data_IF_023520645957
#
_entry.id   IF_023520645957
#
_cell.length_a   1.000
_cell.length_b   1.000
_cell.length_c   1.000
_cell.angle_alpha   90.00
_cell.angle_beta   90.00
_cell.angle_gamma   90.00
#
_symmetry.space_group_name_H-M   'P 1'
#
loop_
_entity.id
_entity.type
_entity.pdbx_description
1 polymer ?
#
# COMPACT_ATOMS: atom_id res chain seq x y z
N UNK A 1 -94.28 22.77 38.65
CA UNK A 1 -93.07 22.62 39.54
C UNK A 1 -92.21 21.87 39.41
N UNK A 2 -91.11 21.46 37.99
CA UNK A 2 -90.44 20.76 37.76
C UNK A 2 -89.61 21.14 36.54
N UNK A 3 -88.95 21.95 36.92
CA UNK A 3 -87.88 22.72 35.83
C UNK A 3 -86.20 21.33 35.82
N UNK A 4 -85.79 22.33 34.66
CA UNK A 4 -84.32 22.07 34.34
C UNK A 4 -83.86 20.48 34.02
N UNK A 5 -82.79 20.31 32.95
CA UNK A 5 -82.14 21.18 32.66
C UNK A 5 -81.43 20.39 31.36
N UNK A 6 -81.94 21.35 29.98
CA UNK A 6 -80.67 20.91 28.91
C UNK A 6 -79.21 20.54 28.89
N UNK A 7 -78.95 19.79 28.44
CA UNK A 7 -77.47 19.47 28.78
C UNK A 7 -76.65 19.34 26.63
N UNK A 8 -76.25 20.81 26.49
CA UNK A 8 -75.68 20.95 25.23
C UNK A 8 -74.06 20.27 25.59
N UNK A 9 -73.99 19.29 24.25
CA UNK A 9 -72.57 18.67 24.61
C UNK A 9 -71.94 18.89 22.77
N UNK A 10 -70.88 20.38 23.27
CA UNK A 10 -70.24 20.41 22.68
C UNK A 10 -68.99 19.67 21.91
N UNK A 11 -69.33 19.41 20.67
CA UNK A 11 -68.47 18.47 19.53
C UNK A 11 -67.13 19.52 19.94
N UNK A 12 -66.33 19.02 20.00
CA UNK A 12 -64.65 19.61 20.31
C UNK A 12 -64.56 19.05 18.28
N UNK A 13 -64.39 20.03 17.97
CA UNK A 13 -63.99 19.74 16.61
C UNK A 13 -62.35 19.64 16.59
N UNK A 14 -62.37 18.46 15.75
CA UNK A 14 -61.06 17.70 15.69
C UNK A 14 -60.00 18.80 14.61
N UNK A 15 -58.76 19.66 15.11
CA UNK A 15 -58.13 20.32 14.38
C UNK A 15 -57.21 18.86 13.48
N UNK A 16 -56.73 19.75 12.21
CA UNK A 16 -56.09 18.77 11.33
C UNK A 16 -55.16 19.07 11.61
N UNK A 17 -54.40 17.77 11.65
CA UNK A 17 -52.54 17.43 12.24
C UNK A 17 -52.16 17.91 10.74
N UNK A 18 -51.38 19.44 10.36
CA UNK A 18 -50.88 19.83 9.39
C UNK A 18 -49.41 20.31 9.77
N UNK A 19 -49.11 19.01 10.30
CA UNK A 19 -47.04 19.19 10.83
C UNK A 19 -46.40 18.16 10.50
N UNK A 20 -46.99 17.02 8.97
CA UNK A 20 -46.26 15.75 8.87
C UNK A 20 -45.62 15.49 7.48
N UNK A 21 -46.49 16.41 6.68
CA UNK A 21 -45.89 16.49 5.21
C UNK A 21 -44.73 16.97 4.88
N UNK A 22 -44.23 18.00 5.38
CA UNK A 22 -43.32 18.67 5.17
C UNK A 22 -41.77 18.30 5.69
N UNK A 23 -42.06 17.36 6.50
CA UNK A 23 -40.78 16.73 7.25
C UNK A 23 -40.32 15.75 6.16
N UNK A 24 -41.03 15.07 5.79
CA UNK A 24 -41.07 13.98 4.69
C UNK A 24 -40.10 14.03 3.29
N UNK A 25 -40.36 15.62 2.80
CA UNK A 25 -39.92 15.91 2.12
C UNK A 25 -38.44 16.38 2.20
N UNK A 26 -38.06 17.07 2.97
CA UNK A 26 -37.07 17.37 3.25
C UNK A 26 -35.87 16.44 4.28
N UNK A 27 -36.64 15.18 4.71
CA UNK A 27 -35.93 14.01 4.98
C UNK A 27 -35.56 13.36 3.75
N UNK A 28 -36.15 13.28 2.60
CA UNK A 28 -35.77 12.31 1.49
C UNK A 28 -35.22 13.18 0.41
N UNK A 29 -34.94 15.11 0.67
CA UNK A 29 -33.97 15.76 0.15
C UNK A 29 -32.52 15.87 0.57
N UNK A 30 -32.28 15.53 1.88
CA UNK A 30 -31.26 15.40 2.82
C UNK A 30 -30.60 14.08 2.51
N UNK A 31 -31.26 13.16 2.56
CA UNK A 31 -30.92 11.22 2.22
C UNK A 31 -30.15 11.63 0.86
N UNK A 32 -30.90 12.01 -0.01
CA UNK A 32 -30.14 12.33 -1.47
C UNK A 32 -29.31 13.12 -1.72
N UNK A 33 -29.13 14.17 -0.77
CA UNK A 33 -27.73 15.12 -0.84
C UNK A 33 -26.69 14.31 -0.57
N UNK A 34 -27.03 14.09 1.04
CA UNK A 34 -25.71 12.86 1.80
C UNK A 34 -25.50 11.66 0.86
N UNK A 35 -26.71 11.01 0.12
CA UNK A 35 -25.95 10.08 -1.06
C UNK A 35 -25.40 10.52 -2.47
N UNK A 36 -25.64 11.67 -2.70
CA UNK A 36 -24.86 12.43 -3.79
C UNK A 36 -23.55 12.90 -3.27
N UNK A 37 -23.42 13.39 -2.40
CA UNK A 37 -22.08 13.68 -1.74
C UNK A 37 -21.13 12.24 -1.29
N UNK A 38 -21.70 11.31 -1.12
CA UNK A 38 -21.32 10.29 -0.73
C UNK A 38 -20.79 9.10 -1.89
N UNK A 39 -21.34 9.53 -2.93
CA UNK A 39 -20.43 8.95 -4.71
C UNK A 39 -19.89 9.77 -5.27
N UNK A 40 -19.69 11.42 -5.15
CA UNK A 40 -18.98 11.76 -5.10
C UNK A 40 -17.71 11.51 -4.12
N UNK A 41 -17.84 11.80 -3.32
CA UNK A 41 -16.48 11.10 -2.24
C UNK A 41 -15.87 9.67 -2.68
N UNK A 42 -16.84 8.99 -2.81
CA UNK A 42 -16.24 7.50 -3.25
C UNK A 42 -15.75 7.24 -5.01
N UNK A 43 -16.20 8.40 -5.55
CA UNK A 43 -15.44 9.00 -7.53
C UNK A 43 -14.67 9.22 -7.18
N UNK A 44 -14.02 10.32 -6.21
CA UNK A 44 -13.07 10.92 -5.55
C UNK A 44 -11.50 9.83 -4.87
N UNK A 45 -12.71 9.44 -4.25
CA UNK A 45 -11.58 8.82 -2.98
C UNK A 45 -10.32 8.17 -3.80
N UNK A 46 -9.20 8.12 -3.78
CA UNK A 46 -7.93 7.88 -4.27
C UNK A 46 -7.88 5.93 -4.06
N UNK A 47 -7.68 5.13 -5.17
CA UNK A 47 -7.68 3.74 -5.80
C UNK A 47 -6.61 3.15 -4.00
N UNK A 48 -5.43 4.01 -4.39
CA UNK A 48 -3.93 3.53 -3.53
C UNK A 48 -3.51 4.55 -2.70
N UNK A 49 -2.94 4.53 -1.68
CA UNK A 49 -1.83 4.81 -0.95
C UNK A 49 -0.69 4.25 -0.89
N UNK A 50 0.35 4.61 -1.16
CA UNK A 50 1.89 4.27 -1.79
C UNK A 50 2.82 5.05 -0.90
N UNK A 51 3.14 4.77 0.04
CA UNK A 51 4.06 5.18 1.29
C UNK A 51 5.87 4.46 1.54
N UNK A 52 6.86 5.42 0.85
CA UNK A 52 8.29 4.68 0.97
C UNK A 52 8.55 5.37 0.22
N UNK A 53 10.19 4.71 0.09
CA UNK A 53 11.27 6.04 -0.25
C UNK A 53 11.29 5.08 -1.75
N UNK A 54 12.09 6.31 -2.57
CA UNK A 54 12.40 6.22 -4.12
C UNK A 54 13.71 5.95 -3.39
N UNK A 55 14.43 4.79 -4.56
CA UNK A 55 15.80 4.38 -4.18
C UNK A 55 16.35 4.36 -5.28
N UNK A 56 17.93 5.43 -5.14
CA UNK A 56 19.12 5.09 -6.12
C UNK A 56 19.87 3.83 -5.91
N UNK A 57 19.48 2.58 -6.94
CA UNK A 57 20.27 1.33 -7.25
C UNK A 57 21.76 1.31 -7.68
N UNK A 58 22.76 1.32 -7.02
CA UNK A 58 24.07 1.29 -7.61
C UNK A 58 24.75 0.27 -8.18
N UNK A 59 24.89 -0.17 -9.34
CA UNK A 59 25.27 -1.85 -9.49
C UNK A 59 26.19 -1.33 -10.40
N UNK A 60 27.52 -2.06 -9.91
CA UNK A 60 28.95 -1.73 -10.02
C UNK A 60 29.35 -0.06 -10.04
N UNK A 61 30.85 0.25 -10.62
CA UNK A 61 31.15 1.73 -10.49
C UNK A 61 29.97 2.63 -11.24
N UNK A 62 29.20 2.30 -12.28
CA UNK A 62 28.72 3.33 -13.18
C UNK A 62 26.98 3.53 -13.35
N UNK A 63 26.70 2.50 -13.23
CA UNK A 63 25.13 2.60 -13.20
C UNK A 63 23.92 2.94 -12.21
N UNK A 64 22.90 4.35 -11.69
CA UNK A 64 21.94 4.42 -11.23
C UNK A 64 20.82 4.16 -11.58
N UNK A 65 20.30 2.93 -11.35
CA UNK A 65 19.04 3.25 -11.52
C UNK A 65 18.09 3.92 -9.97
N UNK A 66 16.80 4.23 -10.86
CA UNK A 66 16.08 4.17 -9.79
C UNK A 66 15.32 3.08 -9.43
N UNK A 67 15.01 3.01 -8.20
CA UNK A 67 14.13 1.62 -7.49
C UNK A 67 13.46 2.16 -6.23
N UNK A 68 13.01 1.03 -5.54
CA UNK A 68 12.75 1.21 -4.35
C UNK A 68 10.74 0.25 -4.52
N UNK A 69 10.41 -0.15 -3.39
CA UNK A 69 9.20 -0.82 -3.64
C UNK A 69 8.10 0.30 -3.72
N UNK A 70 7.86 1.13 -3.74
CA UNK A 70 6.80 2.36 -3.72
C UNK A 70 7.12 2.80 -5.72
N UNK A 71 7.76 2.55 -6.16
CA UNK A 71 8.51 3.07 -7.48
C UNK A 71 7.80 1.82 -8.11
N UNK A 72 8.08 0.77 -8.18
CA UNK A 72 7.74 -0.83 -8.71
C UNK A 72 6.50 -0.76 -8.71
N UNK A 73 5.86 -0.53 -7.29
CA UNK A 73 4.25 -0.43 -7.06
C UNK A 73 3.45 0.58 -8.51
N UNK A 74 3.88 1.61 -7.99
CA UNK A 74 3.15 2.59 -8.90
C UNK A 74 3.70 2.52 -10.51
N UNK A 75 4.65 2.16 -10.92
CA UNK A 75 5.22 1.69 -12.38
C UNK A 75 4.13 0.65 -12.49
N UNK A 76 3.81 -0.50 -11.76
CA UNK A 76 2.33 -1.10 -12.02
C UNK A 76 1.06 -0.98 -12.04
N UNK A 77 1.13 0.34 -11.35
CA UNK A 77 -0.20 0.36 -11.22
C UNK A 77 -0.63 1.79 -12.42
N UNK A 78 0.44 2.36 -12.66
CA UNK A 78 0.35 3.89 -14.21
C UNK A 78 0.02 2.05 -15.39
N UNK A 79 0.65 1.18 -15.13
CA UNK A 79 0.64 0.54 -16.36
C UNK A 79 -0.86 -0.54 -16.20
N UNK A 80 -1.77 -0.64 -15.65
CA UNK A 80 -2.85 -1.44 -14.92
C UNK A 80 -3.55 -0.10 -15.27
N UNK A 81 -3.33 1.20 -15.09
CA UNK A 81 -4.84 2.42 -15.80
C UNK A 81 -4.58 2.78 -14.49
N UNK A 82 -4.42 2.56 -13.29
CA UNK A 82 -4.62 2.51 -12.14
C UNK A 82 -3.64 3.66 -11.13
N UNK A 83 -4.27 5.06 -10.77
CA UNK A 83 -3.57 5.97 -10.00
C UNK A 83 -3.64 5.96 -8.39
N UNK A 84 -2.68 6.39 -8.41
CA UNK A 84 -2.32 6.66 -6.69
C UNK A 84 -1.73 7.77 -5.97
N UNK A 85 -2.14 8.14 -4.52
CA UNK A 85 -1.51 8.72 -3.73
C UNK A 85 -0.39 8.56 -3.50
N UNK A 86 1.17 8.93 -4.12
CA UNK A 86 2.44 8.21 -3.49
C UNK A 86 3.20 9.36 -2.52
N UNK A 87 3.52 9.06 -1.14
CA UNK A 87 4.18 9.73 -0.24
C UNK A 87 5.62 9.26 -0.12
N UNK A 88 6.58 9.79 -0.86
CA UNK A 88 8.25 9.43 -0.83
C UNK A 88 8.74 10.57 -0.33
N UNK A 89 10.11 10.00 -0.33
CA UNK A 89 11.35 11.18 -0.11
C UNK A 89 12.64 10.78 -0.84
N UNK A 90 13.01 11.91 -1.30
CA UNK A 90 14.38 11.83 -1.96
C UNK A 90 15.11 12.84 -2.01
N UNK A 91 16.35 13.16 -2.61
CA UNK A 91 16.85 14.15 -2.87
C UNK A 91 16.94 15.10 -4.09
N UNK A 92 16.73 14.21 -5.13
CA UNK A 92 16.05 15.14 -6.46
C UNK A 92 14.75 15.08 -6.89
N UNK A 93 13.78 16.35 -7.31
CA UNK A 93 12.42 15.60 -8.17
C UNK A 93 12.55 15.17 -9.46
N UNK A 94 13.89 14.84 -9.80
CA UNK A 94 14.52 13.74 -10.83
C UNK A 94 13.83 12.07 -10.40
N UNK A 95 14.07 12.19 -9.43
CA UNK A 95 14.26 10.50 -8.64
C UNK A 95 12.48 10.12 -8.75
N UNK A 96 11.55 10.88 -8.51
CA UNK A 96 10.21 11.06 -8.87
C UNK A 96 9.29 10.79 -10.43
N UNK A 97 10.57 11.01 -11.47
CA UNK A 97 10.39 11.10 -12.54
C UNK A 97 8.95 9.90 -13.28
N UNK A 98 9.68 8.27 -12.45
CA UNK A 98 9.33 7.64 -12.01
C UNK A 98 7.73 6.99 -11.89
N UNK A 99 6.95 8.06 -10.92
CA UNK A 99 5.87 8.21 -10.25
C UNK A 99 4.86 9.79 -11.67
N UNK A 100 5.55 9.41 -12.78
CA UNK A 100 4.20 10.59 -13.48
C UNK A 100 3.22 9.62 -13.72
N UNK A 101 1.94 10.55 -13.96
CA UNK A 101 0.82 9.71 -13.50
C UNK A 101 -0.04 9.51 -12.54
N UNK A 102 0.91 9.50 -11.23
CA UNK A 102 0.15 9.41 -10.36
C UNK A 102 0.19 11.16 -8.89
N UNK A 103 -0.69 11.29 -8.46
CA UNK A 103 -0.36 12.15 -7.51
C UNK A 103 0.50 12.23 -5.92
N UNK A 104 1.71 12.57 -6.70
CA UNK A 104 2.86 12.45 -5.91
C UNK A 104 3.53 13.65 -4.59
N UNK A 105 3.07 13.08 -3.78
CA UNK A 105 3.86 14.02 -2.21
C UNK A 105 5.17 13.82 -1.78
N UNK A 106 6.04 15.19 -2.56
CA UNK A 106 7.63 14.35 -2.11
C UNK A 106 7.78 15.23 -0.56
N UNK A 107 8.35 14.22 -0.15
CA UNK A 107 8.74 14.49 1.28
C UNK A 107 10.39 15.32 1.12
N UNK A 108 10.47 16.19 0.88
CA UNK A 108 12.11 16.75 0.94
C UNK A 108 12.94 16.29 1.21
N UNK A 109 14.25 15.76 1.44
CA UNK A 109 15.53 15.50 1.61
C UNK A 109 16.50 16.01 1.47
N UNK A 110 18.02 15.86 2.12
CA UNK A 110 19.33 15.83 1.16
C UNK A 110 19.45 14.71 0.65
N UNK A 111 19.41 13.60 0.54
CA UNK A 111 20.19 12.33 0.93
C UNK A 111 18.51 11.31 -0.19
N UNK A 112 18.95 10.57 -0.95
CA UNK A 112 17.87 9.63 -1.67
C UNK A 112 18.33 8.37 -0.89
N UNK A 113 17.68 7.57 -0.28
CA UNK A 113 17.91 5.85 -0.03
C UNK A 113 18.62 4.95 -1.03
N UNK A 114 20.09 4.63 -0.96
CA UNK A 114 20.47 4.33 -1.84
C UNK A 114 21.12 2.83 -1.56
N UNK A 115 21.02 1.97 -2.54
CA UNK A 115 21.42 0.58 -2.06
C UNK A 115 22.73 0.25 -3.34
N UNK A 116 23.48 -0.06 -2.01
CA UNK A 116 25.09 -0.78 -3.54
C UNK A 116 24.84 -2.31 -3.55
N UNK A 117 24.98 -2.76 -4.79
CA UNK A 117 25.37 -4.25 -4.87
C UNK A 117 26.30 -4.40 -5.68
N UNK A 118 26.99 -5.36 -4.89
CA UNK A 118 27.99 -5.96 -5.01
C UNK A 118 27.92 -7.51 -5.34
N UNK A 119 28.26 -7.99 -6.90
CA UNK A 119 28.35 -9.17 -6.87
C UNK A 119 29.87 -10.24 -6.09
N UNK A 120 29.59 -11.16 -5.81
CA UNK A 120 30.94 -12.01 -5.67
C UNK A 120 31.31 -13.35 -7.06
N UNK A 121 32.14 -12.68 -7.35
CA UNK A 121 32.70 -13.97 -8.54
C UNK A 121 32.71 -15.54 -8.70
N UNK A 122 32.41 -16.03 -7.15
CA UNK A 122 31.57 -17.19 -7.09
C UNK A 122 30.40 -17.76 -6.64
N UNK A 123 29.84 -16.92 -6.42
CA UNK A 123 28.20 -16.96 -6.18
C UNK A 123 27.35 -15.73 -6.76
N UNK A 124 26.05 -16.73 -6.64
CA UNK A 124 24.70 -15.60 -7.07
C UNK A 124 24.00 -15.08 -6.22
N UNK A 125 25.32 -15.07 -4.81
CA UNK A 125 24.37 -14.21 -3.60
C UNK A 125 24.75 -12.87 -3.82
N UNK A 126 24.08 -11.78 -3.96
CA UNK A 126 24.04 -10.04 -3.87
C UNK A 126 24.15 -9.71 -2.84
N UNK A 127 25.27 -9.10 -2.29
CA UNK A 127 25.28 -8.59 -1.24
C UNK A 127 24.73 -6.89 -1.56
N UNK A 128 23.82 -6.50 -0.75
CA UNK A 128 23.50 -5.33 -0.61
C UNK A 128 24.15 -4.43 0.59
N UNK A 129 24.23 -3.27 0.47
CA UNK A 129 24.64 -2.12 1.27
C UNK A 129 24.16 -1.03 1.32
N UNK A 130 23.43 -0.58 2.64
CA UNK A 130 23.17 0.80 2.29
C UNK A 130 24.28 2.22 2.39
N UNK A 131 24.20 3.33 1.58
CA UNK A 131 24.94 4.28 1.81
C UNK A 131 25.28 5.35 1.87
N UNK A 132 24.08 5.82 1.17
CA UNK A 132 23.27 7.37 2.08
C UNK A 132 21.54 7.06 2.23
N UNK A 133 21.13 7.79 2.81
CA UNK A 133 19.36 7.60 3.45
C UNK A 133 18.83 9.24 4.02
N UNK A 134 17.72 8.80 3.68
CA UNK A 134 17.17 9.98 4.15
C UNK A 134 17.33 10.44 6.16
N UNK A 135 17.31 11.17 6.48
CA UNK A 135 17.45 11.36 7.85
C UNK A 135 16.29 11.28 8.58
N UNK A 136 15.46 11.36 7.85
CA UNK A 136 14.43 11.03 8.79
C UNK A 136 12.77 9.93 8.17
N UNK A 137 12.08 9.25 8.98
CA UNK A 137 11.49 8.42 8.52
C UNK A 137 9.79 9.33 7.56
N UNK A 138 9.45 8.25 7.23
CA UNK A 138 8.06 9.25 6.48
C UNK A 138 7.18 8.91 7.14
N UNK A 139 6.49 9.71 7.86
CA UNK A 139 5.42 9.90 9.02
C UNK A 139 4.16 10.59 9.12
N UNK A 140 2.56 10.18 9.05
CA UNK A 140 1.34 10.34 9.45
C UNK A 140 1.53 12.05 8.93
N UNK A 141 1.97 13.22 9.19
CA UNK A 141 1.72 14.12 9.13
C UNK A 141 2.35 14.67 7.54
N UNK A 142 3.05 13.57 6.91
CA UNK A 142 3.49 14.10 5.60
C UNK A 142 2.44 13.74 4.70
N UNK A 143 1.63 12.63 5.19
CA UNK A 143 0.29 11.78 4.10
C UNK A 143 -0.60 13.10 4.50
N UNK A 144 -1.32 13.66 3.33
CA UNK A 144 -2.28 14.73 3.17
C UNK A 144 -3.71 14.13 3.30
N UNK A 145 -4.20 14.37 4.37
CA UNK A 145 -6.12 13.92 4.77
C UNK A 145 -6.44 13.18 3.18
N UNK A 146 -6.59 14.16 1.70
CA UNK A 146 -7.25 13.19 1.45
C UNK A 146 -6.58 11.94 0.50
N UNK A 147 -5.40 11.77 0.68
CA UNK A 147 -4.39 10.15 0.83
C UNK A 147 -5.13 9.36 1.49
N UNK A 148 -4.84 10.27 3.01
CA UNK A 148 -5.23 9.52 4.17
C UNK A 148 -6.66 8.47 3.73
N UNK A 149 -7.25 9.01 3.10
CA UNK A 149 -9.07 8.31 2.90
C UNK A 149 -8.62 7.08 1.51
N UNK A 150 -7.11 7.08 0.96
CA UNK A 150 -7.18 5.87 0.02
C UNK A 150 -8.06 4.75 0.30
N UNK A 151 -8.64 3.90 -0.57
CA UNK A 151 -9.51 2.44 -0.49
C UNK A 151 -8.34 1.54 0.27
N UNK A 152 -6.94 1.34 -0.60
CA UNK A 152 -6.00 0.44 -0.11
C UNK A 152 -4.85 1.38 0.46
N UNK A 153 -3.76 1.55 1.67
CA UNK A 153 -3.08 1.91 2.10
C UNK A 153 -1.79 1.00 1.67
N UNK A 154 -0.71 0.63 0.89
CA UNK A 154 0.79 -0.11 1.01
C UNK A 154 1.52 1.14 1.25
N UNK A 155 2.23 -0.06 3.05
CA UNK A 155 3.46 0.94 3.30
C UNK A 155 4.72 -0.09 2.79
N UNK A 156 5.91 0.52 2.33
CA UNK A 156 7.00 -0.22 2.13
C UNK A 156 8.31 0.35 2.26
N UNK A 157 8.35 0.28 3.88
CA UNK A 157 9.72 0.29 4.21
C UNK A 157 10.75 -0.32 4.04
N UNK A 158 11.89 0.01 3.29
CA UNK A 158 12.89 -0.87 2.99
C UNK A 158 13.90 -0.75 3.34
N UNK A 159 14.14 -0.18 5.05
CA UNK A 159 15.24 -0.35 5.88
C UNK A 159 14.13 0.20 7.04
N UNK A 160 14.41 -0.41 8.72
CA UNK A 160 13.79 -0.83 9.75
C UNK A 160 12.82 0.61 9.95
N UNK A 161 13.62 1.90 9.61
CA UNK A 161 12.92 3.46 10.76
C UNK A 161 13.28 3.87 9.29
N UNK A 162 12.52 3.24 8.06
CA UNK A 162 12.27 4.85 6.75
C UNK A 162 11.62 4.90 6.75
N UNK A 163 10.08 4.12 7.00
CA UNK A 163 8.78 4.89 7.33
C UNK A 163 8.26 4.49 8.55
N UNK A 164 7.56 5.39 9.23
CA UNK A 164 7.17 5.32 10.55
C UNK A 164 5.73 4.15 10.25
N UNK A 165 6.20 2.60 11.12
CA UNK A 165 4.54 2.29 10.14
C UNK A 165 3.81 2.37 11.08
N UNK A 166 4.12 2.10 13.01
CA UNK A 166 3.18 1.96 13.31
C UNK A 166 2.31 3.57 13.89
N UNK A 167 2.83 4.63 13.88
CA UNK A 167 2.25 5.81 13.80
C UNK A 167 1.39 6.06 12.46
N UNK A 168 1.92 5.39 10.90
CA UNK A 168 1.07 5.29 9.74
C UNK A 168 -0.36 4.85 10.10
N UNK A 169 0.13 3.80 10.55
CA UNK A 169 -1.05 2.72 10.60
C UNK A 169 -2.14 2.60 11.96
N UNK A 170 -1.85 3.77 12.85
CA UNK A 170 -2.06 4.27 13.84
C UNK A 170 -3.24 5.89 13.55
N UNK A 171 -2.45 6.20 12.46
CA UNK A 171 -3.23 7.58 12.13
C UNK A 171 -4.48 7.05 11.15
N UNK A 172 -4.05 6.00 10.05
CA UNK A 172 -4.96 5.43 8.78
C UNK A 172 -6.39 4.85 9.72
N UNK A 173 -5.91 4.45 10.96
CA UNK A 173 -6.65 3.24 11.77
C UNK A 173 -8.37 4.37 13.01
N UNK A 174 -7.32 4.65 13.62
CA UNK A 174 -7.74 5.30 14.68
C UNK A 174 -7.52 6.93 14.61
N UNK A 175 -6.82 7.87 13.99
CA UNK A 175 -6.92 9.34 13.37
C UNK A 175 -8.29 9.07 12.95
N UNK A 176 -9.17 8.85 12.41
CA UNK A 176 -10.49 8.71 11.84
C UNK A 176 -11.53 7.90 13.01
N UNK A 177 -11.33 8.33 13.95
CA UNK A 177 -12.32 7.01 15.16
C UNK A 177 -14.20 7.17 15.30
N UNK A 178 -14.65 8.77 14.02
CA UNK A 178 -15.66 9.33 14.15
C UNK A 178 -16.13 8.54 12.63
N UNK A 179 -15.35 7.87 11.89
CA UNK A 179 -15.88 7.67 10.41
C UNK A 179 -15.84 5.97 10.76
N UNK A 180 -17.07 5.65 10.05
CA UNK A 180 -17.73 4.18 9.95
C UNK A 180 -16.15 3.69 9.43
N UNK A 181 -16.44 1.93 9.83
CA UNK A 181 -15.18 1.28 9.02
C UNK A 181 -14.85 1.06 7.94
N UNK A 182 -16.01 0.80 7.01
CA UNK A 182 -15.70 0.88 5.50
C UNK A 182 -15.25 1.90 4.78
N UNK A 183 -14.91 3.06 5.75
CA UNK A 183 -14.27 4.13 5.26
C UNK A 183 -12.63 4.33 5.28
N UNK A 184 -12.23 3.17 6.29
CA UNK A 184 -10.76 2.87 6.97
C UNK A 184 -10.19 1.72 5.70
N UNK A 185 -8.64 2.11 5.21
CA UNK A 185 -8.23 1.67 4.13
C UNK A 185 -7.96 0.35 4.57
N UNK A 186 -8.29 -0.20 3.76
CA UNK A 186 -7.24 -1.62 3.61
C UNK A 186 -5.95 -1.72 3.83
N UNK A 187 -5.23 -2.11 4.52
CA UNK A 187 -3.64 -2.14 4.61
C UNK A 187 -2.82 -2.90 4.21
N UNK A 188 -1.60 -2.92 3.69
CA UNK A 188 -0.83 -3.79 2.74
C UNK A 188 0.41 -2.82 3.71
N UNK A 189 1.54 -4.02 3.80
CA UNK A 189 2.71 -3.98 4.36
C UNK A 189 4.04 -4.83 3.35
N UNK A 190 5.01 -4.18 2.87
CA UNK A 190 5.51 -4.84 2.31
C UNK A 190 6.97 -5.17 3.01
N UNK A 191 6.53 -5.85 3.88
CA UNK A 191 7.77 -6.09 4.83
C UNK A 191 9.01 -6.17 5.21
N UNK A 192 9.21 -5.99 3.53
CA UNK A 192 11.15 -6.56 3.52
C UNK A 192 11.61 -5.61 4.60
N UNK A 193 12.05 -4.42 4.44
CA UNK A 193 12.87 -3.53 4.88
C UNK A 193 12.32 -3.56 6.55
N UNK A 194 11.65 -3.87 7.57
CA UNK A 194 11.24 -4.13 8.52
C UNK A 194 12.08 -5.32 8.88
N UNK A 195 12.60 -6.12 8.23
CA UNK A 195 12.99 -7.55 8.23
C UNK A 195 14.47 -7.17 8.29
N UNK A 196 15.37 -6.03 7.74
CA UNK A 196 16.79 -5.93 7.36
C UNK A 196 17.28 -5.75 8.66
N UNK A 197 18.59 -6.19 9.06
CA UNK A 197 19.16 -5.28 9.73
C UNK A 197 20.65 -4.40 8.97
N UNK A 198 21.40 -3.81 9.91
CA UNK A 198 22.20 -2.82 9.40
C UNK A 198 23.41 -2.93 10.13
N UNK A 199 24.59 -3.20 9.26
CA UNK A 199 25.79 -3.63 10.07
C UNK A 199 26.45 -2.53 10.94
N UNK A 200 25.89 -1.22 10.77
CA UNK A 200 26.63 0.17 11.34
C UNK A 200 24.94 0.50 11.81
N UNK A 201 24.10 -0.18 11.68
CA UNK A 201 22.94 0.37 12.72
C UNK A 201 22.41 1.35 12.05
N UNK A 202 22.79 2.38 11.07
CA UNK A 202 22.06 2.95 10.22
C UNK A 202 22.50 3.24 8.62
N UNK A 203 23.51 2.48 8.79
CA UNK A 203 24.41 2.61 7.15
C UNK A 203 24.81 1.00 6.99
N UNK A 204 25.16 0.64 6.12
CA UNK A 204 25.75 -0.42 5.93
C UNK A 204 25.56 -1.85 5.83
N UNK A 205 26.15 -3.18 5.77
CA UNK A 205 25.60 -4.25 5.08
C UNK A 205 24.39 -4.73 5.57
N UNK A 206 23.51 -5.20 4.50
CA UNK A 206 22.24 -5.46 4.70
C UNK A 206 21.83 -6.97 5.41
N UNK A 207 21.65 -7.43 6.21
CA UNK A 207 21.32 -8.47 6.62
C UNK A 207 19.98 -8.86 7.41
N UNK A 208 19.40 -10.25 7.64
CA UNK A 208 17.78 -9.89 7.84
C UNK A 208 17.81 -10.67 9.70
N UNK A 209 16.80 -10.04 10.43
CA UNK A 209 16.96 -10.74 11.71
C UNK A 209 16.13 -12.13 11.23
N UNK A 210 16.38 -12.80 12.51
CA UNK A 210 16.11 -14.50 12.33
C UNK A 210 14.76 -14.84 13.20
N UNK A 211 13.97 -13.79 13.17
CA UNK A 211 12.47 -13.88 13.54
C UNK A 211 11.98 -12.99 12.89
N UNK A 212 10.87 -12.72 13.39
CA UNK A 212 9.31 -11.39 13.19
C UNK A 212 9.97 -10.25 13.72
N UNK A 213 10.34 -8.90 13.10
CA UNK A 213 10.63 -8.11 13.59
C UNK A 213 9.84 -7.40 14.75
N UNK A 214 10.16 -6.69 15.88
CA UNK A 214 8.97 -6.23 16.89
C UNK A 214 7.97 -5.35 15.58
N UNK A 215 8.42 -4.57 14.86
CA UNK A 215 7.39 -3.48 14.14
C UNK A 215 6.28 -4.51 13.08
N UNK A 216 6.47 -6.04 13.21
CA UNK A 216 5.65 -6.58 12.37
C UNK A 216 4.70 -7.23 13.25
N UNK A 217 4.79 -7.37 14.63
CA UNK A 217 4.01 -8.38 15.84
C UNK A 217 2.86 -7.17 16.42
N UNK A 218 2.82 -6.23 15.82
CA UNK A 218 1.98 -5.17 16.04
C UNK A 218 0.17 -5.53 15.29
N UNK A 219 -0.71 -5.82 16.48
CA UNK A 219 -2.09 -6.16 16.11
C UNK A 219 -2.78 -5.19 14.30
N UNK A 220 -3.50 -5.92 13.27
CA UNK A 220 -3.33 -4.98 12.30
C UNK A 220 -4.78 -4.77 12.62
N UNK A 221 -5.45 -4.04 11.85
CA UNK A 221 -7.07 -4.03 11.29
C UNK A 221 -7.35 -5.06 10.52
N UNK A 222 -8.74 -5.45 10.95
CA UNK A 222 -9.22 -6.92 9.81
C UNK A 222 -8.96 -6.42 8.49
N UNK A 223 -8.45 -7.60 7.65
CA UNK A 223 -8.46 -7.64 5.84
C UNK A 223 -6.98 -7.05 5.81
N UNK A 224 -5.78 -6.88 6.62
CA UNK A 224 -4.74 -6.61 6.49
C UNK A 224 -3.89 -7.49 5.74
N UNK A 225 -2.84 -6.93 4.57
CA UNK A 225 -1.96 -7.98 4.52
C UNK A 225 -0.33 -8.05 4.85
N UNK A 226 0.52 -8.54 4.41
CA UNK A 226 1.59 -8.53 4.83
C UNK A 226 2.33 -9.64 3.87
N UNK A 227 3.32 -8.64 3.26
CA UNK A 227 4.13 -9.60 2.00
C UNK A 227 5.19 -9.63 2.32
N UNK A 228 5.76 -10.67 2.69
CA UNK A 228 7.04 -11.61 2.97
C UNK A 228 7.69 -12.32 1.79
N UNK A 229 9.11 -12.37 1.69
CA UNK A 229 9.61 -13.66 1.17
C UNK A 229 10.55 -14.59 1.83
N UNK A 230 10.54 -15.90 1.33
CA UNK A 230 10.89 -17.18 1.72
C UNK A 230 12.62 -16.24 2.45
N UNK A 231 13.37 -15.56 1.40
CA UNK A 231 14.13 -14.45 2.03
C UNK A 231 14.38 -13.87 3.31
N UNK A 232 13.37 -13.55 4.04
CA UNK A 232 13.34 -13.12 4.72
C UNK A 232 12.89 -14.20 6.25
N UNK A 233 12.25 -15.16 5.68
CA UNK A 233 11.57 -16.16 6.35
C UNK A 233 12.10 -17.45 6.72
N UNK A 234 13.45 -17.67 6.44
CA UNK A 234 13.66 -19.02 5.88
C UNK A 234 14.73 -19.00 6.67
N UNK A 235 15.24 -18.02 7.97
CA UNK A 235 16.05 -18.56 9.03
C UNK A 235 15.06 -18.23 10.13
N UNK A 236 13.50 -17.77 10.38
CA UNK A 236 12.90 -17.97 11.40
C UNK A 236 12.58 -19.42 11.93
N UNK A 237 12.17 -19.13 13.04
CA UNK A 237 11.55 -20.75 14.04
C UNK A 237 10.45 -21.26 13.63
N UNK A 238 10.23 -22.84 13.20
CA UNK A 238 9.59 -23.07 12.64
C UNK A 238 8.22 -22.68 13.27
N UNK A 239 7.12 -22.41 12.70
CA UNK A 239 5.70 -21.97 13.39
C UNK A 239 5.70 -20.32 13.56
N UNK A 240 7.22 -19.87 12.95
CA UNK A 240 6.77 -18.38 13.27
C UNK A 240 6.13 -17.28 12.36
N UNK A 241 6.00 -18.16 11.23
CA UNK A 241 5.66 -17.39 10.56
C UNK A 241 3.58 -17.44 10.42
N UNK A 242 3.32 -18.89 10.94
CA UNK A 242 1.90 -18.93 11.36
C UNK A 242 1.38 -17.70 12.51
N UNK A 243 2.61 -17.86 13.70
CA UNK A 243 2.44 -17.41 15.01
C UNK A 243 2.03 -15.79 14.82
N UNK A 244 3.07 -15.34 14.10
CA UNK A 244 2.72 -14.00 13.14
C UNK A 244 1.31 -13.92 12.74
N UNK A 245 0.64 -14.54 11.46
CA UNK A 245 -0.16 -14.36 10.95
C UNK A 245 -1.55 -14.21 12.06
N UNK A 246 -1.39 -15.24 13.11
CA UNK A 246 -2.04 -15.50 14.28
C UNK A 246 -3.09 -14.08 15.01
N UNK A 247 -1.09 -13.95 15.67
CA UNK A 247 -1.31 -12.67 16.76
C UNK A 247 -1.67 -11.20 15.69
N UNK A 248 -1.16 -11.11 15.06
CA UNK A 248 -1.05 -9.90 13.85
C UNK A 248 -2.87 -10.06 13.13
N UNK A 249 -3.24 -10.92 13.36
CA UNK A 249 -4.82 -11.23 12.07
C UNK A 249 -4.40 -10.09 10.80
N UNK A 250 -3.30 -10.30 9.97
CA UNK A 250 -2.96 -9.94 9.06
C UNK A 250 -2.87 -11.28 7.96
N UNK A 251 -3.61 -11.14 7.13
CA UNK A 251 -2.95 -12.52 6.16
C UNK A 251 -1.91 -12.12 5.61
N UNK A 252 -0.84 -13.56 5.77
CA UNK A 252 0.10 -13.41 5.40
C UNK A 252 0.47 -13.87 3.69
N UNK A 253 1.78 -13.24 2.77
CA UNK A 253 2.08 -13.86 1.39
C UNK A 253 3.13 -13.44 1.30
N UNK A 254 3.20 -15.02 1.48
CA UNK A 254 4.73 -15.29 1.03
C UNK A 254 5.59 -15.84 0.05
N UNK A 255 6.18 -14.83 -0.60
CA UNK A 255 6.70 -15.22 -2.26
C UNK A 255 7.96 -16.01 -2.11
N UNK A 256 7.87 -17.27 -2.74
CA UNK A 256 8.93 -18.24 -2.58
C UNK A 256 9.79 -18.08 -4.10
N UNK A 257 10.39 -16.42 -4.85
CA UNK A 257 10.41 -16.94 -5.74
C UNK A 257 10.28 -18.03 -7.09
N UNK A 258 10.65 -18.91 -7.58
CA UNK A 258 10.54 -19.58 -8.77
C UNK A 258 9.06 -20.66 -8.11
N UNK A 259 9.03 -20.91 -6.86
CA UNK A 259 8.29 -21.93 -6.48
C UNK A 259 6.55 -21.46 -6.24
N UNK A 260 6.38 -20.11 -6.48
CA UNK A 260 5.26 -18.96 -6.65
C UNK A 260 5.04 -18.33 -5.03
N UNK A 261 3.98 -18.69 -4.42
CA UNK A 261 3.95 -17.71 -2.99
C UNK A 261 2.78 -18.73 -2.38
N UNK A 262 2.85 -18.69 -0.75
CA UNK A 262 2.04 -19.11 -0.27
C UNK A 262 1.08 -17.89 0.38
N UNK A 263 -0.14 -18.39 1.10
CA UNK A 263 -0.62 -17.14 1.42
C UNK A 263 -1.46 -17.88 2.61
N UNK A 264 -1.06 -17.51 4.13
CA UNK A 264 -1.48 -17.99 5.11
C UNK A 264 -2.69 -17.29 5.34
N UNK A 265 -4.20 -17.44 5.23
CA UNK A 265 -5.76 -16.17 5.60
C UNK A 265 -4.97 -16.25 7.57
N UNK A 266 -5.94 -14.87 7.43
CA UNK A 266 -5.97 -14.38 9.43
C UNK A 266 -6.44 -15.75 9.94
N UNK A 267 -5.71 -15.58 11.11
CA UNK A 267 -5.69 -16.38 12.04
C UNK A 267 -4.83 -17.46 12.42
N UNK A 268 -4.60 -17.58 10.98
CA UNK A 268 -3.69 -19.22 10.78
C UNK A 268 -4.56 -20.60 10.79
N UNK A 269 -5.93 -20.35 10.72
CA UNK A 269 -7.28 -21.03 10.44
C UNK A 269 -6.94 -21.61 9.03
N UNK A 270 -6.67 -22.74 9.16
CA UNK A 270 -6.99 -23.41 7.59
C UNK A 270 -5.77 -23.84 7.13
N UNK A 271 -5.83 -24.24 5.99
CA UNK A 271 -4.71 -24.99 5.13
C UNK A 271 -3.89 -23.38 4.43
N UNK A 272 -2.60 -23.32 4.43
CA UNK A 272 -2.28 -22.56 4.23
C UNK A 272 -1.98 -22.47 1.76
N UNK A 273 -3.19 -21.87 1.24
CA UNK A 273 -3.21 -21.67 -0.13
C UNK A 273 -1.96 -21.03 -1.03
N UNK A 274 -1.55 -22.09 -1.59
CA UNK A 274 -0.79 -22.01 -2.74
C UNK A 274 -1.06 -21.47 -3.85
N UNK A 275 -0.21 -20.62 -4.37
CA UNK A 275 -0.42 -19.70 -5.53
C UNK A 275 0.85 -20.12 -6.77
N UNK A 276 0.08 -20.89 -7.71
CA UNK A 276 1.12 -21.37 -8.60
C UNK A 276 2.16 -20.11 -9.14
N UNK A 277 3.22 -20.58 -9.28
CA UNK A 277 4.69 -19.24 -10.20
C UNK A 277 3.70 -19.47 -11.88
N UNK A 278 4.09 -18.15 -12.38
CA UNK A 278 4.10 -18.33 -14.08
C UNK A 278 5.60 -17.98 -14.45
N UNK A 279 5.53 -19.08 -15.03
CA UNK A 279 6.76 -19.57 -15.73
C UNK A 279 7.57 -18.52 -16.91
N UNK A 280 8.83 -17.98 -16.65
CA UNK A 280 9.42 -17.39 -17.84
C UNK A 280 10.41 -17.69 -18.07
N UNK A 281 10.57 -17.60 -19.50
CA UNK A 281 11.77 -18.16 -20.63
C UNK A 281 13.29 -18.07 -19.80
N UNK A 282 13.37 -16.68 -19.54
CA UNK A 282 14.83 -16.21 -19.57
C UNK A 282 13.88 -14.99 -18.02
N UNK A 283 15.07 -15.47 -16.96
CA UNK A 283 15.39 -14.45 -16.42
C UNK A 283 16.30 -13.00 -16.70
N UNK A 284 16.00 -11.71 -16.45
CA UNK A 284 16.63 -10.29 -17.07
C UNK A 284 17.18 -10.07 -15.57
N UNK A 285 16.21 -9.94 -14.61
CA UNK A 285 16.29 -8.74 -13.66
C UNK A 285 15.63 -9.02 -12.62
N UNK A 286 15.70 -9.80 -11.58
CA UNK A 286 14.80 -9.86 -10.02
C UNK A 286 14.31 -8.58 -9.26
N UNK A 287 14.97 -7.27 -9.59
CA UNK A 287 14.63 -6.32 -8.71
C UNK A 287 12.79 -6.01 -8.86
N UNK A 288 12.05 -5.47 -8.04
CA UNK A 288 10.47 -5.28 -7.72
C UNK A 288 9.89 -6.01 -8.05
N UNK A 289 10.05 -7.57 -8.44
CA UNK A 289 9.81 -8.74 -8.46
C UNK A 289 8.10 -8.89 -7.40
N UNK A 290 8.53 -9.11 -5.76
CA UNK A 290 7.93 -9.16 -4.99
C UNK A 290 6.81 -7.82 -4.81
N UNK A 291 7.51 -6.64 -5.29
CA UNK A 291 6.74 -5.37 -5.38
C UNK A 291 5.86 -5.04 -6.06
N UNK A 292 6.29 -5.81 -7.76
CA UNK A 292 5.49 -5.55 -8.44
C UNK A 292 3.87 -7.15 -8.24
N UNK A 293 4.67 -8.27 -7.43
CA UNK A 293 3.96 -8.98 -6.98
C UNK A 293 2.57 -8.41 -6.22
N UNK A 294 2.90 -8.15 -5.08
CA UNK A 294 2.20 -7.53 -4.07
C UNK A 294 1.00 -6.10 -4.52
N UNK A 295 1.84 -5.46 -5.50
CA UNK A 295 1.59 -4.74 -6.01
C UNK A 295 -0.44 -5.10 -7.24
N UNK A 296 0.28 -5.54 -8.13
CA UNK A 296 -0.85 -6.19 -8.60
C UNK A 296 -1.86 -7.24 -7.19
N UNK A 297 -1.21 -7.80 -6.75
CA UNK A 297 -2.60 -8.68 -5.73
C UNK A 297 -3.25 -7.80 -5.25
N UNK A 298 -3.11 -6.11 -5.09
CA UNK A 298 -3.74 -5.57 -3.89
C UNK A 298 -4.87 -4.97 -5.20
N UNK A 299 -4.10 -4.64 -6.47
CA UNK A 299 -5.25 -4.27 -7.29
C UNK A 299 -6.37 -5.59 -7.47
N UNK A 300 -6.00 -6.66 -7.63
CA UNK A 300 -6.69 -7.98 -8.37
C UNK A 300 -8.16 -7.83 -7.10
N UNK A 301 -7.59 -7.36 -6.25
CA UNK A 301 -8.16 -7.48 -4.79
C UNK A 301 -9.38 -6.54 -4.99
N UNK A 302 -8.69 -5.21 -5.25
CA UNK A 302 -9.67 -4.05 -5.08
C UNK A 302 -10.48 -4.45 -6.24
N UNK A 303 -10.01 -4.78 -7.73
CA UNK A 303 -11.10 -5.02 -8.91
C UNK A 303 -11.90 -6.58 -8.66
N UNK A 304 -11.96 -6.85 -7.67
CA UNK A 304 -12.12 -7.94 -7.51
C UNK A 304 -12.18 -9.47 -8.01
N UNK A 305 -10.70 -9.19 -8.87
CA UNK A 305 -10.65 -10.74 -9.23
C UNK A 305 -10.72 -11.91 -8.62
N UNK A 306 -11.17 -13.45 -9.04
CA UNK A 306 -10.96 -14.19 -8.19
C UNK A 306 -9.71 -14.68 -7.91
N UNK A 307 -8.93 -15.22 -8.54
CA UNK A 307 -7.52 -15.57 -7.74
C UNK A 307 -6.45 -14.28 -8.07
N UNK A 308 -6.60 -13.45 -7.15
CA UNK A 308 -5.13 -12.37 -6.98
C UNK A 308 -4.12 -12.85 -6.62
N UNK A 309 -3.73 -14.05 -6.58
CA UNK A 309 -2.54 -14.62 -6.48
C UNK A 309 -1.87 -14.79 -8.07
N UNK A 310 -3.05 -15.22 -8.82
CA UNK A 310 -2.58 -15.86 -10.34
C UNK A 310 -2.03 -14.50 -11.39
N UNK A 311 -3.09 -13.41 -10.64
CA UNK A 311 -2.65 -12.17 -11.49
C UNK A 311 -1.21 -11.92 -10.80
N UNK A 312 -1.09 -11.58 -9.46
CA UNK A 312 0.24 -11.31 -8.83
C UNK A 312 1.56 -12.29 -9.70
N UNK A 313 1.06 -13.31 -9.28
CA UNK A 313 2.41 -14.27 -9.96
C UNK A 313 2.56 -13.86 -11.34
N UNK A 314 1.82 -13.61 -12.33
CA UNK A 314 1.80 -13.12 -13.61
C UNK A 314 2.60 -12.10 -13.44
N UNK A 315 2.76 -10.80 -12.83
CA UNK A 315 3.18 -9.47 -12.84
C UNK A 315 4.41 -9.60 -12.01
N UNK A 316 4.66 -10.09 -11.33
CA UNK A 316 6.27 -11.03 -11.03
C UNK A 316 6.85 -11.44 -11.90
N UNK A 317 6.25 -12.26 -12.73
CA UNK A 317 7.16 -13.20 -13.59
C UNK A 317 7.10 -11.64 -15.13
N UNK A 318 6.76 -11.34 -15.47
CA UNK A 318 6.74 -10.19 -16.07
C UNK A 318 7.72 -9.13 -16.03
N UNK A 319 7.91 -8.90 -14.67
CA UNK A 319 8.86 -8.07 -13.69
C UNK A 319 10.15 -8.33 -14.18
N UNK A 320 10.16 -9.61 -13.73
CA UNK A 320 11.61 -10.72 -14.26
C UNK A 320 12.08 -11.07 -15.31
N UNK A 321 11.08 -10.67 -16.35
CA UNK A 321 11.53 -11.00 -18.11
C UNK A 321 12.12 -9.41 -18.23
N UNK A 322 12.01 -8.37 -17.40
CA UNK A 322 12.40 -7.11 -17.84
C UNK A 322 13.55 -6.94 -17.34
N UNK A 323 14.69 -5.99 -17.77
CA UNK A 323 16.06 -5.33 -17.09
C UNK A 323 15.37 -4.19 -16.50
N UNK A 324 16.74 -4.05 -15.45
CA UNK A 324 16.27 -3.19 -14.37
C UNK A 324 16.29 -1.61 -15.45
N UNK A 325 16.84 -1.60 -16.32
CA UNK A 325 16.97 -0.27 -17.29
C UNK A 325 15.45 0.10 -18.21
N UNK A 326 14.84 -0.92 -18.29
CA UNK A 326 13.32 -1.35 -18.82
C UNK A 326 12.32 -1.04 -17.97
N UNK A 327 12.70 -1.34 -16.50
CA UNK A 327 12.09 -1.08 -14.86
C UNK A 327 12.23 0.96 -14.94
N UNK A 328 11.04 1.44 -14.67
CA UNK A 328 11.59 2.79 -14.03
C UNK A 328 12.91 2.95 -13.94
N UNK A 329 13.62 4.30 -14.94
CA UNK A 329 15.38 4.27 -14.40
C UNK A 329 14.99 6.02 -14.51
N UNK A 330 16.51 6.36 -13.97
CA UNK A 330 16.46 7.90 -14.43
C UNK A 330 17.29 8.37 -15.69
N UNK A 331 16.79 7.68 -16.54
CA UNK A 331 17.86 7.73 -17.80
C UNK A 331 16.10 8.30 -18.89
N UNK A 332 15.10 7.74 -18.48
CA UNK A 332 14.42 8.00 -19.38
C UNK A 332 13.41 9.24 -19.36
N UNK A 333 14.24 10.39 -18.93
CA UNK A 333 13.94 11.35 -18.51
C UNK A 333 14.51 12.69 -20.08
N UNK A 334 15.83 11.92 -20.46
CA UNK A 334 16.71 12.57 -21.38
C UNK A 334 15.82 12.22 -23.23
N UNK A 335 15.15 11.26 -22.80
CA UNK A 335 14.49 11.11 -24.58
C UNK A 335 13.43 11.66 -25.25
N UNK A 336 12.54 12.07 -23.81
CA UNK A 336 11.15 12.89 -23.96
C UNK A 336 11.33 14.42 -24.36
N UNK A 337 12.42 15.10 -23.82
CA UNK A 337 12.85 16.36 -24.08
C UNK A 337 12.99 16.90 -25.36
N UNK A 338 13.39 16.14 -26.20
CA UNK A 338 13.89 16.64 -27.62
C UNK A 338 12.31 16.53 -28.46
N UNK A 339 11.02 16.11 -28.06
CA UNK A 339 9.85 15.96 -28.88
C UNK A 339 8.86 17.17 -28.63
N UNK A 340 9.37 18.27 -27.99
CA UNK A 340 8.30 19.19 -27.69
C UNK A 340 9.13 20.76 -28.08
N UNK A 341 9.62 20.70 -29.29
CA UNK A 341 10.71 21.79 -29.85
C UNK A 341 10.66 21.42 -31.06
N UNK A 342 10.01 21.23 -32.34
CA UNK A 342 9.88 21.48 -33.71
C UNK A 342 8.39 21.87 -33.57
N UNK A 343 8.84 23.55 -34.19
CA UNK A 343 6.98 23.94 -34.81
C UNK A 343 5.77 23.85 -35.10
#
# INVERSE_FOLDING_TARGET
>A
MKATMRWWGLRKAAEPSCRRRGGRLWAVYAVAVLFCAFVGFEMYRPAFLLVGNVTEDIVGSKQRATGGAVTYAASLLGTLGARACVVTSGASPHDIVALRGHDVVHVPSQDTLTFEHSYTWFGHHRKLRVTARPPHAIAIDHIPLRCRLARTAVLAPLVSDDVDVENIVHGLTTGLWWAPSFLRPRLAILAQGLQRTLSDGRFGAVGHAAGPAPALRARMPGGSLLFLSDVETDTWPAGAVEELAASTGATLVITEGAKGAVVLSRGAEGPARRVAPTHVRKVLDTNGAGDSFAAAYLVALQWGVEDAGAAASWAGAAAVARSQGCKPSKHDANVSAKHTSVS
#
